data_IF_469043699314
#
_entry.id   IF_469043699314
#
_cell.length_a   1.000
_cell.length_b   1.000
_cell.length_c   1.000
_cell.angle_alpha   90.00
_cell.angle_beta   90.00
_cell.angle_gamma   90.00
#
_symmetry.space_group_name_H-M   'P 1'
#
loop_
_entity.id
_entity.type
_entity.pdbx_description
1 polymer ?
#
# COMPACT_ATOMS: atom_id res chain seq x y z
N UNK A 1 -36.16 35.66 -5.73
CA UNK A 1 -37.46 34.53 -6.16
C UNK A 1 -38.11 34.74 -4.99
N UNK A 2 -39.30 35.13 -5.34
CA UNK A 2 -40.76 35.45 -4.64
C UNK A 2 -41.29 34.32 -3.68
N UNK A 3 -41.14 32.93 -4.02
CA UNK A 3 -41.54 31.69 -3.13
C UNK A 3 -40.38 31.18 -2.56
N UNK A 4 -39.41 31.91 -2.26
CA UNK A 4 -38.18 31.02 -1.43
C UNK A 4 -38.33 30.44 -0.62
N UNK A 5 -38.81 31.30 0.77
CA UNK A 5 -39.06 30.61 1.87
C UNK A 5 -39.92 29.86 1.67
N UNK A 6 -41.49 29.69 1.34
CA UNK A 6 -42.28 28.98 1.55
C UNK A 6 -41.23 27.25 0.57
N UNK A 7 -41.12 27.44 -0.49
CA UNK A 7 -40.69 26.28 -0.69
C UNK A 7 -39.32 26.17 0.20
N UNK A 8 -38.80 26.81 0.43
CA UNK A 8 -37.20 26.27 1.93
C UNK A 8 -38.35 25.66 3.21
N UNK A 9 -39.49 26.15 3.67
CA UNK A 9 -39.97 25.53 4.62
C UNK A 9 -40.65 24.46 4.50
N UNK A 10 -41.15 24.36 2.84
CA UNK A 10 -41.81 22.87 2.61
C UNK A 10 -40.56 21.71 2.31
N UNK A 11 -39.14 21.71 2.35
CA UNK A 11 -38.16 21.44 1.85
C UNK A 11 -37.61 20.75 3.07
N UNK A 12 -38.07 21.60 4.14
CA UNK A 12 -37.24 21.52 5.08
C UNK A 12 -38.29 20.57 6.19
N UNK A 13 -39.18 21.13 6.49
CA UNK A 13 -40.15 20.52 7.46
C UNK A 13 -41.42 19.62 7.15
N UNK A 14 -41.11 18.98 5.35
CA UNK A 14 -42.09 18.18 5.34
C UNK A 14 -41.41 16.58 4.78
N UNK A 15 -41.53 16.04 4.96
CA UNK A 15 -40.88 14.83 4.88
C UNK A 15 -40.99 14.36 3.35
N UNK A 16 -40.35 13.92 2.73
CA UNK A 16 -40.41 13.08 1.18
C UNK A 16 -41.84 12.24 1.23
N UNK A 17 -42.21 11.04 2.42
CA UNK A 17 -43.17 10.44 2.40
C UNK A 17 -44.57 10.82 2.90
N UNK A 18 -44.72 12.14 3.04
CA UNK A 18 -45.91 13.04 3.63
C UNK A 18 -45.67 13.63 2.40
N UNK A 19 -45.84 13.71 1.32
CA UNK A 19 -46.16 13.89 0.41
C UNK A 19 -45.51 15.60 -0.60
N UNK A 20 -44.38 15.81 -0.10
CA UNK A 20 -43.51 17.24 -0.04
C UNK A 20 -43.41 17.48 -1.40
N UNK A 21 -43.35 16.38 -2.62
CA UNK A 21 -43.10 16.83 -3.70
C UNK A 21 -44.53 17.26 -4.91
N UNK A 22 -45.75 16.59 -3.71
CA UNK A 22 -47.05 17.20 -4.37
C UNK A 22 -47.35 18.69 -3.74
N UNK A 23 -46.75 18.99 -2.91
CA UNK A 23 -46.99 20.05 -2.24
C UNK A 23 -46.22 21.30 -3.05
N UNK A 24 -44.81 20.87 -3.10
CA UNK A 24 -44.00 21.70 -3.96
C UNK A 24 -44.57 22.23 -5.58
N UNK A 25 -45.10 20.62 -6.15
CA UNK A 25 -45.94 21.25 -7.56
C UNK A 25 -47.35 21.96 -7.28
N UNK A 26 -47.93 21.98 -6.08
CA UNK A 26 -49.35 22.92 -5.81
C UNK A 26 -48.71 24.61 -5.43
N UNK A 27 -47.68 24.73 -5.47
CA UNK A 27 -46.95 25.54 -4.74
C UNK A 27 -47.05 26.84 -5.68
N UNK A 28 -47.82 27.79 -6.12
CA UNK A 28 -47.85 28.96 -7.02
C UNK A 28 -47.56 28.82 -8.21
N UNK A 29 -48.98 28.02 -8.51
CA UNK A 29 -48.89 26.66 -9.97
C UNK A 29 -47.44 26.08 -10.15
N UNK A 30 -46.72 25.90 -9.35
CA UNK A 30 -45.88 24.72 -9.66
C UNK A 30 -44.55 25.53 -10.08
N UNK A 31 -44.24 26.92 -9.98
CA UNK A 31 -43.66 27.77 -10.38
C UNK A 31 -42.20 27.39 -10.03
N UNK A 32 -42.16 27.13 -8.26
CA UNK A 32 -40.85 27.02 -7.34
C UNK A 32 -40.54 25.65 -8.28
N UNK A 33 -41.71 24.66 -8.14
CA UNK A 33 -41.44 22.56 -8.71
C UNK A 33 -40.48 23.22 -10.08
N UNK A 34 -41.21 23.54 -11.07
CA UNK A 34 -40.46 23.85 -12.25
C UNK A 34 -39.29 24.22 -12.36
N UNK A 35 -38.66 25.22 -11.63
CA UNK A 35 -37.38 26.15 -11.49
C UNK A 35 -36.41 25.00 -10.68
N UNK A 36 -36.50 24.51 -9.68
CA UNK A 36 -36.16 23.23 -9.19
C UNK A 36 -35.64 22.12 -10.10
N UNK A 37 -36.54 21.77 -10.70
CA UNK A 37 -36.63 20.32 -11.89
C UNK A 37 -35.78 20.97 -13.05
N UNK A 38 -35.74 22.46 -13.50
CA UNK A 38 -34.90 22.84 -14.60
C UNK A 38 -33.83 23.20 -14.15
N UNK A 39 -33.49 23.65 -13.09
CA UNK A 39 -32.28 24.14 -12.95
C UNK A 39 -31.41 24.12 -11.98
N UNK A 40 -32.22 22.77 -10.35
CA UNK A 40 -31.66 22.52 -9.24
C UNK A 40 -30.97 21.36 -9.98
N UNK A 41 -32.40 20.79 -10.03
CA UNK A 41 -32.32 18.90 -9.99
C UNK A 41 -31.12 18.09 -10.76
N UNK A 42 -30.94 18.38 -11.95
CA UNK A 42 -29.98 18.65 -13.35
C UNK A 42 -28.63 18.54 -12.56
N UNK A 43 -27.93 19.42 -11.72
CA UNK A 43 -26.93 19.72 -11.27
C UNK A 43 -26.28 19.17 -9.75
N UNK A 44 -27.90 18.38 -9.11
CA UNK A 44 -27.33 17.70 -7.94
C UNK A 44 -27.85 16.32 -8.12
N UNK A 45 -28.74 15.82 -8.66
CA UNK A 45 -29.10 14.85 -9.39
C UNK A 45 -28.25 13.78 -9.64
N UNK A 46 -27.67 13.23 -8.84
CA UNK A 46 -26.36 11.76 -9.25
C UNK A 46 -27.44 11.03 -9.12
N UNK A 47 -26.19 9.70 -9.64
CA UNK A 47 -26.00 8.32 -8.87
C UNK A 47 -24.84 8.01 -8.50
N UNK A 48 -24.44 8.13 -7.42
CA UNK A 48 -22.80 7.28 -6.86
C UNK A 48 -23.52 6.29 -6.52
N UNK A 49 -22.26 5.47 -7.49
CA UNK A 49 -22.10 3.64 -7.20
C UNK A 49 -20.82 3.51 -6.70
N UNK A 50 -20.41 2.61 -5.68
CA UNK A 50 -19.30 1.97 -5.37
C UNK A 50 -19.58 0.42 -6.30
N UNK A 51 -18.07 0.30 -6.90
CA UNK A 51 -18.20 -1.07 -7.24
C UNK A 51 -17.02 -1.64 -6.43
N UNK A 52 -17.46 -2.71 -5.30
CA UNK A 52 -16.24 -3.51 -4.48
C UNK A 52 -16.58 -4.63 -5.31
N UNK A 53 -15.39 -5.17 -5.11
CA UNK A 53 -14.61 -6.53 -5.56
C UNK A 53 -13.27 -7.26 -4.80
N UNK A 54 -13.64 -8.47 -4.51
CA UNK A 54 -12.44 -9.11 -3.38
C UNK A 54 -11.64 -10.19 -4.35
N UNK A 55 -10.90 -9.67 -5.20
CA UNK A 55 -10.09 -10.78 -6.01
C UNK A 55 -9.59 -12.44 -5.17
N UNK A 56 -9.95 -13.54 -5.39
CA UNK A 56 -9.09 -14.49 -4.60
C UNK A 56 -7.78 -14.15 -5.03
N UNK A 57 -7.09 -14.60 -4.08
CA UNK A 57 -5.29 -14.71 -3.72
C UNK A 57 -5.20 -15.84 -5.29
N UNK A 58 -4.22 -15.89 -5.89
CA UNK A 58 -3.49 -16.84 -7.25
C UNK A 58 -3.13 -17.76 -5.70
N UNK A 59 -2.75 -19.10 -6.29
CA UNK A 59 -1.78 -20.20 -6.09
C UNK A 59 -0.34 -19.72 -6.69
N UNK A 60 0.65 -20.45 -6.07
CA UNK A 60 1.64 -20.23 -6.80
C UNK A 60 2.17 -20.17 -8.12
N UNK A 61 1.15 -21.44 -8.59
CA UNK A 61 1.21 -22.07 -9.80
C UNK A 61 1.05 -20.82 -10.57
N UNK A 62 -0.72 -20.67 -11.06
CA UNK A 62 -1.63 -19.30 -11.43
C UNK A 62 -0.13 -17.98 -11.59
N UNK A 63 0.44 -17.82 -10.50
CA UNK A 63 1.29 -17.02 -9.70
C UNK A 63 2.10 -16.90 -10.93
N UNK A 64 2.82 -17.88 -10.90
CA UNK A 64 4.42 -18.13 -11.58
C UNK A 64 3.95 -18.18 -13.00
N UNK A 65 2.90 -18.67 -14.12
CA UNK A 65 1.94 -19.16 -15.14
C UNK A 65 1.99 -17.22 -15.32
N UNK A 66 1.53 -16.55 -14.39
CA UNK A 66 1.39 -14.63 -15.10
C UNK A 66 2.95 -14.19 -15.17
N UNK A 67 3.74 -14.41 -14.19
CA UNK A 67 4.89 -14.38 -14.07
C UNK A 67 5.69 -14.12 -15.18
N UNK A 68 5.81 -16.22 -16.10
CA UNK A 68 6.29 -16.17 -17.30
C UNK A 68 6.11 -15.90 -18.73
N UNK A 69 4.14 -15.10 -18.58
CA UNK A 69 3.65 -14.67 -19.57
C UNK A 69 4.35 -13.28 -19.64
N UNK A 70 4.50 -12.99 -18.82
CA UNK A 70 5.00 -11.29 -18.76
C UNK A 70 3.56 -10.42 -18.19
N UNK A 71 2.77 -11.06 -17.65
CA UNK A 71 1.60 -10.44 -16.71
C UNK A 71 1.60 -9.95 -15.32
N UNK A 72 3.18 -9.92 -14.74
CA UNK A 72 2.91 -9.63 -13.73
C UNK A 72 2.63 -8.78 -12.73
N UNK A 73 2.14 -7.21 -13.67
CA UNK A 73 1.24 -6.27 -12.82
C UNK A 73 -0.09 -6.71 -12.17
N UNK A 74 -0.33 -7.98 -12.59
CA UNK A 74 -1.53 -8.46 -12.01
C UNK A 74 -1.41 -9.16 -10.73
N UNK A 75 0.13 -9.81 -10.48
CA UNK A 75 0.00 -9.97 -9.11
C UNK A 75 0.47 -9.06 -7.85
N UNK A 76 -0.10 -9.42 -6.70
CA UNK A 76 -0.33 -8.95 -5.39
C UNK A 76 1.15 -9.06 -4.88
N UNK A 77 1.82 -8.48 -3.82
CA UNK A 77 3.10 -8.22 -3.18
C UNK A 77 3.42 -9.69 -2.76
N UNK A 78 2.24 -9.72 -2.28
CA UNK A 78 2.04 -11.46 -1.64
C UNK A 78 2.10 -12.73 -2.14
N UNK A 79 1.86 -12.46 -3.73
CA UNK A 79 1.83 -13.44 -4.43
C UNK A 79 3.29 -13.75 -4.84
N UNK A 80 3.86 -12.59 -5.26
CA UNK A 80 5.21 -12.32 -5.43
C UNK A 80 6.53 -13.47 -4.57
N UNK A 81 5.78 -13.12 -3.12
CA UNK A 81 6.39 -13.63 -1.80
C UNK A 81 6.12 -15.03 -2.14
N UNK A 82 5.26 -15.71 -2.00
CA UNK A 82 4.57 -16.89 -2.54
C UNK A 82 5.62 -17.79 -3.54
N UNK A 83 5.44 -17.05 -4.63
CA UNK A 83 6.47 -17.32 -5.68
C UNK A 83 8.05 -17.60 -5.51
N UNK A 84 8.22 -16.52 -4.62
CA UNK A 84 9.99 -16.43 -4.30
C UNK A 84 9.97 -17.56 -3.64
N UNK A 85 9.34 -17.83 -2.51
CA UNK A 85 9.31 -19.44 -1.62
C UNK A 85 8.92 -20.42 -1.88
N UNK A 86 9.07 -20.14 -3.42
CA UNK A 86 8.82 -21.55 -3.97
C UNK A 86 10.24 -22.31 -4.86
N UNK A 87 11.17 -21.02 -4.90
CA UNK A 87 12.51 -21.57 -4.93
C UNK A 87 12.83 -21.91 -4.06
N UNK A 88 14.84 -22.45 -4.49
CA UNK A 88 15.18 -22.65 -3.40
C UNK A 88 15.73 -20.86 -2.46
N UNK A 89 16.16 -20.62 -1.43
CA UNK A 89 16.26 -19.27 -1.12
C UNK A 89 17.86 -19.17 -1.49
N UNK A 90 18.11 -17.67 -2.25
CA UNK A 90 19.15 -17.26 -2.53
C UNK A 90 19.83 -18.22 -3.94
N UNK A 91 18.98 -18.86 -4.72
CA UNK A 91 18.76 -18.80 -5.98
C UNK A 91 18.64 -17.76 -6.89
N UNK A 92 19.17 -17.99 -7.90
CA UNK A 92 18.68 -17.03 -9.05
C UNK A 92 17.27 -16.28 -9.61
N UNK A 93 16.22 -17.65 -9.44
CA UNK A 93 14.88 -17.42 -9.64
C UNK A 93 14.33 -16.93 -8.21
N UNK A 94 15.02 -17.35 -6.81
CA UNK A 94 14.22 -16.33 -6.00
C UNK A 94 14.65 -14.98 -5.75
N UNK A 95 15.79 -14.28 -6.10
CA UNK A 95 16.37 -13.28 -6.28
C UNK A 95 15.85 -12.65 -7.41
N UNK A 96 15.55 -12.96 -8.23
CA UNK A 96 15.32 -12.15 -9.38
C UNK A 96 13.58 -11.72 -8.79
N UNK A 97 12.92 -12.90 -8.81
CA UNK A 97 11.67 -12.63 -8.20
C UNK A 97 11.09 -11.18 -7.29
N UNK A 98 12.08 -11.72 -5.98
CA UNK A 98 12.20 -10.42 -5.46
C UNK A 98 12.88 -9.18 -5.70
N UNK A 99 13.68 -8.74 -6.52
CA UNK A 99 13.94 -7.77 -7.42
C UNK A 99 13.10 -7.50 -8.02
N UNK A 100 12.07 -8.19 -8.98
CA UNK A 100 11.45 -7.31 -9.93
C UNK A 100 10.20 -6.67 -8.69
N UNK A 101 9.60 -7.43 -7.92
CA UNK A 101 8.91 -7.42 -6.81
C UNK A 101 8.88 -5.76 -6.33
N UNK A 102 10.57 -5.46 -5.51
CA UNK A 102 10.88 -4.07 -5.44
C UNK A 102 10.65 -3.37 -6.25
N UNK A 103 10.93 -3.10 -7.77
CA UNK A 103 10.43 -2.81 -9.12
C UNK A 103 8.97 -2.24 -8.99
N UNK A 104 8.46 -2.64 -8.98
CA UNK A 104 6.83 -2.99 -8.99
C UNK A 104 6.05 -2.71 -7.70
N UNK A 105 6.81 -2.57 -6.34
CA UNK A 105 6.00 -2.13 -5.58
C UNK A 105 7.33 -1.37 -4.38
N UNK A 106 7.39 -0.28 -5.02
CA UNK A 106 8.83 0.56 -4.76
C UNK A 106 8.25 1.43 -3.04
N UNK A 107 7.40 1.45 -3.01
CA UNK A 107 6.65 2.23 -2.08
C UNK A 107 6.43 1.12 -0.39
N UNK A 108 6.67 -0.16 -0.94
CA UNK A 108 6.57 -1.21 0.31
C UNK A 108 7.92 -1.77 0.85
N UNK A 109 8.11 -1.79 1.91
CA UNK A 109 8.80 -1.71 3.04
C UNK A 109 9.50 -2.92 2.70
N UNK A 110 8.76 -4.01 3.08
CA UNK A 110 8.73 -5.51 2.65
C UNK A 110 9.29 -5.80 1.32
N UNK A 111 9.20 -5.80 0.15
CA UNK A 111 9.13 -5.47 -1.12
C UNK A 111 11.41 -4.97 -1.14
N UNK A 112 11.49 -3.51 -0.79
CA UNK A 112 12.63 -3.28 -0.75
C UNK A 112 13.47 -3.93 0.34
N UNK A 113 13.14 -3.87 1.52
CA UNK A 113 13.96 -4.94 2.34
C UNK A 113 14.55 -6.49 2.13
N UNK A 114 13.57 -7.01 1.39
CA UNK A 114 14.18 -8.70 0.69
C UNK A 114 15.14 -8.71 -0.43
N UNK A 115 14.55 -7.35 -1.22
CA UNK A 115 15.59 -7.13 -2.12
C UNK A 115 17.22 -6.84 -1.58
N UNK A 116 17.01 -5.89 -0.88
CA UNK A 116 18.49 -5.52 0.33
C UNK A 116 19.22 -6.85 0.29
N UNK A 117 17.85 -7.52 1.33
CA UNK A 117 18.92 -9.01 1.95
C UNK A 117 19.92 -10.13 0.86
N UNK A 118 18.96 -9.59 -0.76
CA UNK A 118 19.61 -10.00 -1.97
C UNK A 118 20.78 -9.81 -1.91
N UNK A 119 20.52 -8.25 -2.39
CA UNK A 119 22.05 -7.57 -2.96
C UNK A 119 23.14 -7.10 -2.15
N UNK A 120 22.33 -7.76 -0.57
CA UNK A 120 24.02 -7.49 0.49
C UNK A 120 24.35 -8.95 0.65
N UNK A 121 23.55 -10.60 0.08
CA UNK A 121 24.29 -11.55 0.24
C UNK A 121 25.38 -11.35 -1.05
N UNK A 122 25.24 -10.86 -2.19
CA UNK A 122 26.10 -10.52 -2.83
C UNK A 122 26.74 -9.25 -3.18
N UNK A 123 27.31 -8.33 -1.78
CA UNK A 123 27.84 -7.50 -1.58
C UNK A 123 28.08 -6.55 -2.78
N UNK A 124 26.39 -6.41 -3.26
CA UNK A 124 26.10 -5.31 -3.99
C UNK A 124 25.75 -3.79 -3.03
N UNK A 125 26.85 -3.48 -2.15
CA UNK A 125 26.10 -2.77 -1.02
C UNK A 125 25.86 -1.12 -1.78
N UNK A 126 25.91 -0.51 -3.22
CA UNK A 126 25.04 0.76 -3.32
C UNK A 126 23.74 0.32 -3.59
N UNK A 127 23.22 -1.10 -4.16
CA UNK A 127 21.94 -1.45 -4.29
C UNK A 127 21.32 -1.49 -3.32
N UNK A 128 21.72 -2.23 -2.58
CA UNK A 128 21.22 -2.46 -0.97
C UNK A 128 21.23 -1.23 -0.10
N UNK A 129 21.98 -0.15 -0.11
CA UNK A 129 21.75 0.90 0.30
C UNK A 129 20.77 1.42 -0.21
N UNK A 130 20.69 2.07 -1.78
CA UNK A 130 19.41 2.73 -2.90
C UNK A 130 17.61 1.61 -1.93
N UNK A 131 17.86 0.69 -1.96
CA UNK A 131 16.52 -0.20 -1.71
C UNK A 131 16.30 -0.18 0.41
N UNK A 132 17.60 0.45 1.06
CA UNK A 132 17.45 0.81 2.27
C UNK A 132 17.04 1.85 2.67
N UNK A 133 17.65 3.08 2.29
CA UNK A 133 17.90 4.50 2.64
C UNK A 133 16.09 4.93 2.69
N UNK A 134 15.38 4.60 1.99
CA UNK A 134 14.35 5.31 2.25
C UNK A 134 13.07 4.54 4.01
N UNK A 135 13.42 3.61 4.15
CA UNK A 135 13.05 2.62 5.27
C UNK A 135 13.73 2.60 6.07
N UNK A 136 14.63 3.07 6.19
CA UNK A 136 16.25 2.82 7.35
C UNK A 136 15.42 3.42 8.74
N UNK A 137 14.66 4.25 9.07
CA UNK A 137 13.92 4.12 10.09
C UNK A 137 13.09 3.05 10.56
N UNK A 138 12.65 2.27 9.85
CA UNK A 138 11.68 1.03 10.41
C UNK A 138 12.41 0.06 11.33
N UNK A 139 11.57 -0.49 11.90
CA UNK A 139 12.49 -1.70 12.78
C UNK A 139 12.66 -2.93 11.59
N UNK A 140 12.00 -2.71 10.71
CA UNK A 140 12.05 -3.85 9.62
C UNK A 140 13.23 -3.93 9.00
N UNK A 141 13.80 -3.02 8.66
CA UNK A 141 15.01 -2.59 7.54
C UNK A 141 16.38 -2.49 8.66
N UNK A 142 16.34 -2.81 10.15
CA UNK A 142 17.42 -2.52 11.59
C UNK A 142 18.37 -3.26 11.37
N UNK A 143 17.87 -4.68 11.14
CA UNK A 143 19.59 -5.53 10.47
C UNK A 143 19.64 -5.76 9.50
N UNK A 144 18.94 -5.32 8.39
CA UNK A 144 20.16 -5.19 6.87
C UNK A 144 20.85 -3.91 7.18
N UNK A 145 20.13 -2.98 7.63
CA UNK A 145 21.25 -1.86 7.76
C UNK A 145 22.40 -1.86 8.60
N UNK A 146 22.14 -2.62 9.68
CA UNK A 146 23.11 -3.16 10.20
C UNK A 146 24.32 -3.84 9.35
N UNK A 147 24.03 -4.97 8.53
CA UNK A 147 24.77 -5.68 7.92
C UNK A 147 25.44 -4.85 6.74
N UNK A 148 24.09 -3.93 6.28
CA UNK A 148 25.52 -2.76 5.36
C UNK A 148 26.23 -2.28 5.87
N UNK A 149 25.98 -1.54 7.27
CA UNK A 149 27.61 -0.89 7.83
C UNK A 149 27.89 -1.89 8.58
N UNK A 150 28.20 -2.71 8.41
CA UNK A 150 29.17 -3.71 8.58
C UNK A 150 30.06 -4.23 7.10
N UNK A 151 29.11 -4.16 6.32
CA UNK A 151 30.23 -4.79 5.06
C UNK A 151 30.54 -2.96 3.93
N UNK A 152 30.33 -2.18 4.63
CA UNK A 152 30.74 -0.96 4.57
C UNK A 152 31.97 0.01 5.26
N UNK A 153 32.39 -1.34 6.51
CA UNK A 153 33.32 -1.08 7.33
C UNK A 153 33.07 0.10 8.64
N UNK A 154 31.41 0.65 8.45
CA UNK A 154 31.51 1.23 9.63
C UNK A 154 30.73 0.52 10.53
N UNK A 155 31.80 0.29 11.61
CA UNK A 155 31.21 -0.81 12.83
C UNK A 155 29.98 -0.27 14.26
N UNK A 156 30.25 1.14 14.40
CA UNK A 156 29.96 2.07 15.26
C UNK A 156 28.80 2.19 14.71
N UNK A 157 28.05 2.81 13.56
CA UNK A 157 26.67 2.57 13.12
C UNK A 157 25.96 1.26 12.74
N UNK A 158 26.87 -0.27 12.76
CA UNK A 158 26.40 -1.46 12.55
C UNK A 158 26.13 -1.46 14.11
N UNK A 159 26.63 -1.15 15.25
CA UNK A 159 26.52 -1.37 16.38
C UNK A 159 25.04 -1.11 16.99
N UNK A 160 24.73 0.31 16.72
CA UNK A 160 23.63 1.17 16.70
C UNK A 160 22.36 0.44 15.90
N UNK A 161 22.45 -0.14 14.84
CA UNK A 161 21.36 -0.78 14.20
C UNK A 161 21.31 -1.92 14.36
N UNK A 162 22.53 -3.17 15.08
CA UNK A 162 22.02 -4.34 15.05
C UNK A 162 21.36 -4.24 16.88
N UNK A 163 22.42 -3.47 17.25
CA UNK A 163 21.08 -3.17 18.95
C UNK A 163 19.51 -2.73 18.95
N UNK A 164 19.37 -2.13 18.21
CA UNK A 164 18.01 -1.82 17.57
C UNK A 164 16.86 -2.68 16.96
N UNK A 165 17.94 -4.15 16.40
CA UNK A 165 17.39 -4.66 15.30
C UNK A 165 16.83 -5.91 16.78
N UNK A 166 18.16 -6.37 17.57
CA UNK A 166 17.91 -6.92 18.44
C UNK A 166 16.79 -6.72 19.68
N UNK A 167 16.45 -5.57 19.86
CA UNK A 167 15.65 -5.07 20.77
C UNK A 167 14.19 -4.48 20.18
N UNK A 168 14.45 -4.90 18.87
CA UNK A 168 13.05 -5.53 17.95
C UNK A 168 13.00 -6.94 17.93
N UNK A 169 13.56 -7.62 18.63
CA UNK A 169 13.54 -9.78 18.57
C UNK A 169 14.09 -10.26 17.37
N UNK A 170 14.81 -9.32 16.20
CA UNK A 170 15.72 -10.22 15.54
C UNK A 170 16.63 -10.86 16.19
N UNK A 171 16.43 -12.53 16.12
CA UNK A 171 17.86 -12.86 16.83
C UNK A 171 19.04 -13.05 16.45
N UNK A 172 19.01 -13.09 14.55
CA UNK A 172 20.02 -12.52 13.97
C UNK A 172 20.68 -11.38 13.95
N UNK A 173 20.11 -10.44 14.22
CA UNK A 173 20.57 -9.16 14.92
C UNK A 173 21.68 -9.28 15.79
N UNK A 174 20.75 -10.10 17.21
CA UNK A 174 21.83 -10.51 18.69
C UNK A 174 23.52 -11.16 18.50
N UNK A 175 23.01 -12.29 17.57
CA UNK A 175 24.21 -13.15 17.04
C UNK A 175 25.06 -12.01 16.69
N UNK A 176 24.79 -11.46 15.44
CA UNK A 176 25.70 -10.62 14.97
C UNK A 176 26.47 -9.56 16.20
N UNK A 177 25.43 -9.46 16.72
CA UNK A 177 26.17 -7.64 17.57
C UNK A 177 26.71 -8.43 18.50
N UNK A 178 26.91 -9.57 18.93
CA UNK A 178 27.67 -10.55 20.05
C UNK A 178 29.31 -10.71 19.17
N UNK A 179 28.61 -11.88 18.00
CA UNK A 179 30.37 -11.53 17.46
C UNK A 179 31.12 -10.50 17.23
N UNK A 180 30.33 -9.12 16.91
CA UNK A 180 31.27 -7.88 16.74
C UNK A 180 31.65 -7.48 17.94
N UNK A 181 31.41 -8.12 19.00
CA UNK A 181 31.84 -7.41 20.30
C UNK A 181 33.07 -8.19 20.59
N UNK A 182 32.99 -9.62 20.10
CA UNK A 182 34.07 -10.86 20.60
C UNK A 182 35.37 -9.99 19.46
N UNK A 183 35.24 -9.71 18.74
CA UNK A 183 36.06 -9.38 17.68
C UNK A 183 37.14 -8.08 17.84
N UNK A 184 36.47 -7.21 18.83
CA UNK A 184 36.97 -6.14 19.75
C UNK A 184 37.85 -6.65 20.60
#
# INVERSE_FOLDING_TARGET
>A
MMFRDATLDLIDNVEVAKGRERMLMSLADGKPYRYLSEKIFPAVMRVDYRIEYTRKPLDTAESLQLLRSGKQHALRLSEFFAVAGSYPAGSTEYNDVLDLAARLFPDSPEANINAAAVALSKKELSKARGYLERFATLPLAYNNMGILCLLEGNRDKAEVYLTMAAAAGVEQAAKALEKLRIEN
#
